data_IF_241026653275
#
_entry.id   IF_241026653275
#
_cell.length_a   1.000
_cell.length_b   1.000
_cell.length_c   1.000
_cell.angle_alpha   90.00
_cell.angle_beta   90.00
_cell.angle_gamma   90.00
#
_symmetry.space_group_name_H-M   'P 1'
#
loop_
_entity.id
_entity.type
_entity.pdbx_description
1 polymer ?
#
# COMPACT_ATOMS: atom_id res chain seq x y z
N UNK A 1 21.35 13.08 -14.93
CA UNK A 1 20.24 11.84 -14.68
C UNK A 1 20.20 12.83 -13.10
N UNK A 2 18.92 14.03 -13.55
CA UNK A 2 18.61 14.06 -11.90
C UNK A 2 18.01 13.53 -11.33
N UNK A 3 17.63 13.35 -10.39
CA UNK A 3 16.81 12.22 -9.13
C UNK A 3 15.41 12.94 -9.65
N UNK A 4 14.46 12.02 -9.86
CA UNK A 4 12.99 12.63 -9.90
C UNK A 4 12.75 13.37 -8.58
N UNK A 5 12.50 14.62 -8.61
CA UNK A 5 11.78 15.57 -7.34
C UNK A 5 11.52 14.11 -6.87
N UNK A 6 11.14 14.20 -5.54
CA UNK A 6 10.46 13.27 -4.04
C UNK A 6 8.73 13.85 -4.67
N UNK A 7 8.93 14.60 -5.43
CA UNK A 7 6.63 15.04 -5.65
C UNK A 7 5.85 14.01 -5.63
N UNK A 8 5.15 14.10 -5.24
CA UNK A 8 3.86 12.90 -4.59
C UNK A 8 3.49 12.77 -6.41
N UNK A 9 3.63 11.76 -7.34
CA UNK A 9 3.59 11.15 -8.28
C UNK A 9 2.44 11.53 -8.73
N UNK A 10 1.28 10.94 -8.34
CA UNK A 10 0.14 11.19 -8.64
C UNK A 10 -0.56 12.63 -8.45
N UNK A 11 0.23 13.61 -8.55
CA UNK A 11 -0.03 15.31 -8.04
C UNK A 11 -0.23 15.60 -9.98
N UNK A 12 -1.80 16.14 -10.09
CA UNK A 12 -2.70 15.77 -11.58
C UNK A 12 -3.29 14.47 -11.78
N UNK A 13 -3.12 13.80 -11.00
CA UNK A 13 -4.27 12.44 -11.42
C UNK A 13 -5.23 11.94 -10.63
N UNK A 14 -5.50 12.66 -9.25
CA UNK A 14 -6.60 12.61 -8.43
C UNK A 14 -7.73 11.66 -9.33
N UNK A 15 -8.25 12.96 -9.94
CA UNK A 15 -9.55 12.62 -10.73
C UNK A 15 -9.78 11.32 -11.18
N UNK A 16 -8.36 11.11 -12.22
CA UNK A 16 -8.66 10.34 -12.95
C UNK A 16 -8.36 8.90 -12.18
N UNK A 17 -7.43 8.66 -11.33
CA UNK A 17 -6.90 7.39 -10.51
C UNK A 17 -8.67 7.45 -9.66
N UNK A 18 -9.08 7.82 -8.84
CA UNK A 18 -10.33 8.09 -8.65
C UNK A 18 -11.39 7.72 -9.39
N UNK A 19 -11.75 7.71 -10.72
CA UNK A 19 -12.71 7.22 -11.70
C UNK A 19 -12.45 6.05 -11.73
N UNK A 20 -11.03 5.47 -12.19
CA UNK A 20 -10.35 4.60 -12.69
C UNK A 20 -10.59 3.50 -11.38
N UNK A 21 -10.73 4.00 -10.07
CA UNK A 21 -10.38 2.63 -9.61
C UNK A 21 -11.80 2.55 -9.09
N UNK A 22 -13.28 3.36 -9.27
CA UNK A 22 -14.25 3.00 -9.74
C UNK A 22 -15.03 2.21 -10.53
N UNK A 23 -13.99 1.94 -12.09
CA UNK A 23 -14.33 1.49 -13.29
C UNK A 23 -13.71 0.26 -13.77
N UNK A 24 -12.73 0.48 -14.45
CA UNK A 24 -11.37 -0.30 -14.91
C UNK A 24 -10.77 -0.97 -13.42
N UNK A 25 -10.22 -0.41 -12.55
CA UNK A 25 -9.61 -0.89 -11.00
C UNK A 25 -10.85 -1.75 -10.48
N UNK A 26 -12.02 -1.48 -10.66
CA UNK A 26 -12.80 -1.98 -9.15
C UNK A 26 -12.69 -3.24 -9.31
N UNK A 27 -12.62 -4.33 -9.86
CA UNK A 27 -12.07 -5.84 -9.41
C UNK A 27 -11.17 -5.71 -8.38
N UNK A 28 -9.95 -5.05 -8.53
CA UNK A 28 -8.54 -4.76 -7.93
C UNK A 28 -9.04 -4.37 -6.39
N UNK A 29 -9.53 -3.44 -7.05
CA UNK A 29 -9.92 -1.91 -5.29
C UNK A 29 -11.06 -3.58 -4.64
N UNK A 30 -11.59 -4.01 -5.13
CA UNK A 30 -12.80 -4.82 -4.23
C UNK A 30 -12.28 -5.79 -3.29
N UNK A 31 -10.92 -6.34 -4.28
CA UNK A 31 -10.13 -7.77 -3.75
C UNK A 31 -8.91 -6.78 -2.64
N UNK A 32 -8.39 -6.21 -2.82
CA UNK A 32 -7.60 -5.18 -2.00
C UNK A 32 -8.42 -5.02 -0.70
N UNK A 33 -9.35 -4.81 -0.89
CA UNK A 33 -11.00 -4.38 0.08
C UNK A 33 -10.90 -5.74 0.87
N UNK A 34 -11.38 -6.52 0.23
CA UNK A 34 -11.59 -7.55 1.31
C UNK A 34 -10.99 -8.16 1.79
N UNK A 35 -9.31 -7.99 1.20
CA UNK A 35 -8.41 -9.03 2.03
C UNK A 35 -7.84 -7.88 2.90
N UNK A 36 -8.09 -6.33 2.82
CA UNK A 36 -7.84 -5.44 4.12
C UNK A 36 -8.95 -5.87 5.29
N UNK A 37 -9.98 -5.89 4.96
CA UNK A 37 -10.87 -6.46 5.92
C UNK A 37 -10.90 -7.86 6.45
N UNK A 38 -10.28 -8.79 5.93
CA UNK A 38 -10.13 -9.90 6.71
C UNK A 38 -8.88 -9.93 7.65
N UNK A 39 -7.68 -9.00 7.49
CA UNK A 39 -6.61 -8.92 8.28
C UNK A 39 -7.07 -7.91 9.38
N UNK A 40 -7.78 -6.88 9.08
CA UNK A 40 -8.17 -6.15 10.10
C UNK A 40 -8.04 -6.58 11.31
N UNK A 41 -8.28 -6.56 12.63
CA UNK A 41 -8.86 -6.94 13.86
C UNK A 41 -9.73 -6.19 13.84
N UNK A 42 -10.88 -6.92 14.58
CA UNK A 42 -12.24 -5.64 15.11
C UNK A 42 -11.69 -5.11 16.38
N UNK A 43 -11.71 -3.47 17.00
CA UNK A 43 -10.91 -3.22 17.79
C UNK A 43 -11.72 -1.49 18.26
N UNK A 44 -10.56 -0.71 18.61
CA UNK A 44 -10.93 0.54 18.74
C UNK A 44 -10.28 2.04 18.55
N UNK A 45 -10.11 3.00 18.75
CA UNK A 45 -9.42 3.98 18.67
C UNK A 45 -8.53 4.42 17.38
N UNK A 46 -7.40 5.02 17.22
CA UNK A 46 -7.09 5.65 15.92
C UNK A 46 -6.40 4.55 15.58
N UNK A 47 -6.63 4.61 14.02
CA UNK A 47 -6.42 4.02 13.07
C UNK A 47 -5.57 4.71 11.61
N UNK A 48 -4.49 4.78 11.43
CA UNK A 48 -3.73 5.41 10.40
C UNK A 48 -3.60 4.76 9.00
N UNK A 49 -4.31 5.37 7.98
CA UNK A 49 -4.03 5.02 6.41
C UNK A 49 -2.42 5.76 5.68
N UNK A 50 -1.86 4.68 5.52
CA UNK A 50 -0.95 5.68 4.86
C UNK A 50 -0.66 5.14 3.89
N UNK A 51 -0.31 6.29 2.85
CA UNK A 51 -0.25 6.18 1.17
C UNK A 51 -1.89 6.30 1.17
N UNK A 52 -2.58 6.91 1.77
CA UNK A 52 -4.54 6.78 1.49
C UNK A 52 -4.86 7.18 0.66
N UNK A 53 -4.04 8.07 -0.60
CA UNK A 53 -4.32 8.18 -1.44
C UNK A 53 -5.99 9.60 -1.39
N UNK A 54 -6.77 8.83 -2.23
CA UNK A 54 -8.35 9.40 -2.47
C UNK A 54 -9.15 8.75 -1.41
N UNK A 55 -8.35 7.94 -0.23
CA UNK A 55 -9.08 7.37 0.81
C UNK A 55 -10.13 5.95 0.53
N UNK A 56 -10.18 5.45 -0.43
CA UNK A 56 -11.18 4.51 -0.61
C UNK A 56 -11.06 3.39 0.06
N UNK A 57 -9.98 3.02 1.11
CA UNK A 57 -10.30 2.10 1.93
C UNK A 57 -10.85 2.62 3.47
N UNK A 58 -11.25 3.63 3.72
CA UNK A 58 -11.30 4.36 4.89
C UNK A 58 -12.71 3.32 5.71
N UNK A 59 -13.79 3.52 4.46
CA UNK A 59 -14.92 2.70 5.23
C UNK A 59 -14.42 1.35 5.75
N UNK A 60 -13.36 0.31 4.93
CA UNK A 60 -13.12 -0.63 6.03
C UNK A 60 -12.58 -0.66 6.73
N UNK A 61 -12.02 0.34 6.54
CA UNK A 61 -11.14 0.43 8.61
C UNK A 61 -11.97 0.77 9.63
N UNK A 62 -13.15 1.33 9.01
CA UNK A 62 -14.26 2.00 9.92
C UNK A 62 -15.24 1.22 10.75
N UNK A 63 -15.49 -0.20 9.64
CA UNK A 63 -16.55 -0.77 9.92
C UNK A 63 -16.23 -1.98 10.90
N UNK A 64 -14.45 -2.10 10.84
CA UNK A 64 -13.72 -2.71 12.17
C UNK A 64 -13.92 -1.96 13.25
N UNK A 65 -14.59 -0.49 13.73
CA UNK A 65 -14.51 0.30 14.91
C UNK A 65 -13.53 1.14 15.03
N UNK A 66 -12.58 1.33 14.53
CA UNK A 66 -11.50 2.35 13.94
C UNK A 66 -12.14 3.70 14.02
N UNK A 67 -11.40 4.54 14.03
CA UNK A 67 -11.17 6.23 13.83
C UNK A 67 -10.46 6.08 13.38
N UNK A 68 -10.08 6.60 11.84
CA UNK A 68 -9.28 6.91 10.93
C UNK A 68 -9.01 8.17 10.17
N UNK A 69 -7.75 8.35 9.78
CA UNK A 69 -6.68 9.47 9.44
C UNK A 69 -5.77 8.97 8.63
N UNK A 70 -6.04 9.41 7.18
CA UNK A 70 -5.14 9.41 6.24
C UNK A 70 -4.22 10.43 6.42
N UNK A 71 -2.72 9.69 6.08
CA UNK A 71 -1.17 10.50 5.63
C UNK A 71 -1.23 9.87 4.21
N UNK A 72 -1.01 10.93 3.60
CA UNK A 72 -0.07 10.88 2.02
C UNK A 72 0.46 12.30 1.43
N UNK A 73 1.78 12.08 0.64
CA UNK A 73 2.25 12.92 0.35
C UNK A 73 1.65 14.13 -0.68
N UNK A 74 0.80 13.58 -1.17
CA UNK A 74 0.13 14.14 -2.52
C UNK A 74 -0.80 14.89 -2.31
N UNK A 75 -0.96 16.56 -2.42
CA UNK A 75 -1.69 17.10 -1.80
C UNK A 75 -3.05 17.25 -3.03
N UNK A 76 -3.06 16.76 -4.19
CA UNK A 76 -3.52 16.45 -5.09
C UNK A 76 -4.84 15.29 -4.66
N UNK A 77 -4.55 14.10 -4.17
CA UNK A 77 -4.85 12.77 -4.14
C UNK A 77 -5.86 13.50 -2.11
N UNK A 78 -5.13 13.69 -1.57
CA UNK A 78 -5.88 14.58 0.20
C UNK A 78 -6.96 15.45 -0.30
N UNK A 79 -6.78 16.11 -1.76
CA UNK A 79 -8.69 16.96 -1.90
C UNK A 79 -9.46 16.27 -2.20
N UNK A 80 -9.36 15.20 -2.69
CA UNK A 80 -10.50 13.99 -2.94
C UNK A 80 -10.76 13.37 -1.07
N UNK A 81 -9.65 12.91 -0.86
CA UNK A 81 -9.28 12.63 0.41
C UNK A 81 -10.10 12.49 1.25
N UNK A 82 -9.91 14.18 1.49
CA UNK A 82 -11.05 15.06 2.91
C UNK A 82 -12.17 14.73 2.99
N UNK A 83 -13.28 14.30 1.51
CA UNK A 83 -14.89 14.28 1.73
C UNK A 83 -15.12 13.16 2.25
N UNK A 84 -13.55 11.97 2.50
CA UNK A 84 -13.80 10.64 3.46
C UNK A 84 -13.46 10.46 3.91
N UNK A 85 -12.22 10.64 4.55
CA UNK A 85 -12.01 10.45 5.87
C UNK A 85 -10.90 12.08 6.16
N UNK A 86 -10.58 12.66 7.94
CA UNK A 86 -9.50 13.73 8.03
C UNK A 86 -7.95 13.07 7.40
N UNK A 87 -7.53 13.87 7.40
CA UNK A 87 -6.40 13.69 6.36
C UNK A 87 -5.02 14.60 7.03
N UNK A 88 -3.76 13.89 6.72
CA UNK A 88 -2.44 14.85 7.16
C UNK A 88 -1.94 15.15 5.28
N UNK A 89 -1.11 15.95 5.38
CA UNK A 89 0.04 15.90 4.33
C UNK A 89 0.78 15.23 4.65
N UNK A 90 1.71 13.76 4.62
CA UNK A 90 3.25 13.64 5.72
C UNK A 90 3.88 12.50 4.67
N UNK A 91 4.89 12.46 4.57
CA UNK A 91 5.39 11.47 3.93
C UNK A 91 5.59 10.19 5.15
N UNK A 92 5.20 9.03 4.46
CA UNK A 92 4.91 8.19 5.00
C UNK A 92 5.98 7.34 5.95
N UNK A 93 7.47 8.13 5.36
CA UNK A 93 8.80 7.58 6.50
C UNK A 93 8.88 8.80 7.44
N UNK A 94 8.52 9.82 7.67
CA UNK A 94 8.29 10.59 8.45
C UNK A 94 7.19 11.16 9.46
N UNK A 95 6.43 10.75 9.28
CA UNK A 95 4.67 10.93 10.15
C UNK A 95 5.44 11.88 11.23
N UNK A 96 4.58 13.24 10.99
CA UNK A 96 4.51 14.66 12.36
C UNK A 96 3.44 13.53 13.62
N UNK A 97 3.43 12.32 14.43
CA UNK A 97 2.96 11.91 15.25
C UNK A 97 3.90 11.29 15.92
N UNK A 98 3.45 11.13 17.37
CA UNK A 98 3.80 10.83 18.58
C UNK A 98 3.94 9.21 18.60
N UNK A 99 5.02 8.64 19.53
CA UNK A 99 5.38 7.04 19.02
C UNK A 99 3.76 6.72 20.22
N UNK A 100 3.87 5.36 19.85
CA UNK A 100 2.27 4.66 20.33
C UNK A 100 1.01 5.50 20.17
N UNK A 101 0.67 6.00 19.55
CA UNK A 101 -0.84 6.55 19.10
C UNK A 101 -1.73 6.23 18.88
N UNK A 102 -1.61 5.28 18.20
CA UNK A 102 -2.21 4.54 16.49
C UNK A 102 -2.61 2.94 17.61
N UNK A 103 -3.83 2.54 17.33
CA UNK A 103 -4.12 1.10 17.23
C UNK A 103 -3.80 0.29 16.22
N UNK A 104 -3.90 0.91 15.00
CA UNK A 104 -3.65 0.23 13.82
C UNK A 104 -3.05 0.88 12.65
N UNK A 105 -1.97 0.71 12.30
CA UNK A 105 -1.76 0.94 11.09
C UNK A 105 -2.30 0.57 9.70
N UNK A 106 -2.69 0.86 8.52
CA UNK A 106 -2.46 0.16 7.23
C UNK A 106 -1.79 0.93 5.48
N UNK A 107 -1.47 0.16 4.68
CA UNK A 107 -0.81 0.46 3.67
C UNK A 107 -1.26 -0.28 3.06
N UNK A 108 -2.13 0.18 1.62
CA UNK A 108 -2.71 -0.67 0.93
C UNK A 108 -2.30 -0.41 -0.81
N UNK A 109 -1.94 -0.92 -1.51
CA UNK A 109 -1.56 -0.73 -2.92
C UNK A 109 -0.26 0.09 -2.53
N UNK A 110 0.50 0.89 -1.50
CA UNK A 110 1.44 1.88 -1.30
C UNK A 110 2.67 1.53 -1.83
N UNK A 111 3.08 0.39 -1.59
CA UNK A 111 4.49 -0.52 -1.63
C UNK A 111 5.06 -0.17 -3.01
N UNK A 112 4.67 0.12 -4.04
CA UNK A 112 4.75 -0.07 -5.57
C UNK A 112 4.67 1.89 -6.00
N UNK A 113 4.74 2.68 -4.86
CA UNK A 113 4.81 4.46 -5.04
C UNK A 113 5.92 4.64 -3.96
N UNK A 114 6.37 3.91 -3.18
CA UNK A 114 7.17 4.92 -2.21
C UNK A 114 8.93 3.98 -2.69
N UNK A 115 9.57 4.75 -2.34
CA UNK A 115 10.95 4.29 -2.76
C UNK A 115 11.68 3.71 -1.55
N UNK A 116 11.53 4.28 -0.45
CA UNK A 116 11.96 3.78 0.74
C UNK A 116 10.84 3.03 2.05
N UNK A 117 10.28 1.85 1.42
CA UNK A 117 9.00 1.15 2.27
C UNK A 117 9.47 0.71 3.04
N UNK A 118 10.85 0.49 3.50
CA UNK A 118 11.13 0.36 5.08
C UNK A 118 11.13 1.28 6.03
N UNK A 119 11.56 2.62 5.67
CA UNK A 119 11.19 3.52 6.71
C UNK A 119 9.74 3.86 7.05
N UNK A 120 8.78 3.58 6.02
CA UNK A 120 7.35 3.50 6.23
C UNK A 120 6.69 2.94 6.63
N UNK A 121 7.60 1.48 6.86
CA UNK A 121 7.29 0.05 7.76
C UNK A 121 7.40 0.66 9.24
N UNK A 122 9.01 1.04 9.63
CA UNK A 122 9.43 1.83 10.90
C UNK A 122 8.28 2.63 11.18
N UNK A 123 8.08 3.70 10.70
CA UNK A 123 7.70 4.89 11.00
C UNK A 123 5.65 4.14 11.50
N UNK A 124 4.96 3.48 10.75
CA UNK A 124 4.14 2.50 11.07
C UNK A 124 3.92 1.75 12.43
N UNK A 125 5.42 1.24 12.55
CA UNK A 125 5.52 0.35 14.11
C UNK A 125 5.75 1.41 15.22
N UNK A 126 6.47 2.72 15.16
CA UNK A 126 6.72 3.54 15.67
C UNK A 126 5.85 4.01 16.34
N UNK A 127 4.32 4.21 15.47
CA UNK A 127 3.23 4.68 15.46
C UNK A 127 2.27 4.01 16.54
N UNK A 128 2.72 3.13 16.32
CA UNK A 128 1.58 1.56 16.87
C UNK A 128 1.67 1.85 18.59
N UNK A 129 0.54 1.64 19.55
CA UNK A 129 0.86 1.40 20.60
C UNK A 129 0.93 -0.05 20.29
N UNK A 130 1.60 -0.48 21.87
CA UNK A 130 1.80 -1.75 22.10
C UNK A 130 0.84 -2.47 21.99
N UNK A 131 0.89 -3.86 21.43
CA UNK A 131 -0.51 -4.60 21.21
C UNK A 131 -0.78 -4.44 19.53
N UNK A 132 -0.58 -2.93 18.96
CA UNK A 132 -1.42 -2.51 17.81
C UNK A 132 -1.31 -3.28 16.57
N UNK A 133 -1.54 -3.24 15.41
CA UNK A 133 -1.41 -4.06 14.18
C UNK A 133 -0.72 -2.96 13.03
N UNK A 134 -0.10 -3.27 12.32
CA UNK A 134 0.50 -3.03 10.90
C UNK A 134 -0.34 -3.99 9.94
N UNK A 135 -1.00 -3.33 9.10
CA UNK A 135 -1.05 -4.88 7.73
C UNK A 135 -1.27 -3.69 6.57
N UNK A 136 -0.33 -4.65 5.77
CA UNK A 136 0.45 -4.42 4.60
C UNK A 136 -1.24 -4.94 3.55
N UNK A 137 -1.06 -4.79 2.77
CA UNK A 137 -2.07 -5.37 1.06
C UNK A 137 -1.70 -5.09 0.17
N UNK A 138 -0.62 -5.40 -0.94
CA UNK A 138 0.17 -5.13 -1.99
C UNK A 138 -0.20 -5.87 -3.36
N UNK A 139 0.02 -5.36 -4.14
CA UNK A 139 0.26 -6.28 -5.48
C UNK A 139 1.60 -7.25 -5.50
N UNK A 140 0.78 -8.29 -6.15
CA UNK A 140 2.11 -10.08 -5.66
C UNK A 140 3.49 -9.56 -6.83
N UNK A 141 4.26 -9.41 -6.03
CA UNK A 141 5.88 -9.02 -6.71
C UNK A 141 6.28 -9.31 -7.44
N UNK A 142 5.76 -11.19 -7.62
CA UNK A 142 6.55 -11.62 -8.64
C UNK A 142 5.36 -12.05 -9.47
N UNK A 143 3.86 -11.69 -9.25
CA UNK A 143 3.32 -12.01 -10.25
C UNK A 143 2.09 -10.70 -10.99
N UNK A 144 2.60 -9.48 -10.70
CA UNK A 144 1.45 -8.44 -10.68
C UNK A 144 3.07 -7.47 -10.64
N UNK A 145 4.46 -7.28 -11.29
CA UNK A 145 5.36 -6.80 -11.43
C UNK A 145 5.73 -6.02 -12.66
N UNK A 146 6.60 -5.27 -12.59
CA UNK A 146 6.66 -4.41 -13.84
C UNK A 146 7.39 -5.61 -14.96
N UNK A 147 8.07 -6.62 -14.50
CA UNK A 147 8.46 -7.59 -15.56
C UNK A 147 7.30 -9.05 -15.73
N UNK A 148 6.54 -8.92 -15.55
CA UNK A 148 5.22 -9.99 -14.93
C UNK A 148 4.40 -9.58 -16.38
N UNK A 149 4.32 -10.98 -17.26
CA UNK A 149 3.03 -10.50 -18.43
C UNK A 149 2.22 -11.77 -17.95
N UNK A 150 1.05 -10.94 -18.02
CA UNK A 150 -0.27 -11.69 -17.64
C UNK A 150 -0.64 -12.59 -19.23
N UNK A 151 -0.51 -14.16 -19.03
CA UNK A 151 -1.30 -15.08 -20.19
C UNK A 151 -2.68 -15.31 -19.67
N UNK A 152 -3.24 -16.03 -20.82
CA UNK A 152 -4.74 -16.93 -20.28
C UNK A 152 -4.46 -17.83 -19.04
N UNK A 153 -3.21 -18.38 -19.16
CA UNK A 153 -3.43 -19.50 -18.42
C UNK A 153 -2.39 -19.43 -17.22
N UNK A 154 -1.62 -18.21 -16.91
CA UNK A 154 -1.06 -18.29 -15.78
C UNK A 154 0.42 -16.64 -15.86
N UNK A 155 1.51 -16.54 -15.86
CA UNK A 155 2.44 -15.56 -15.62
C UNK A 155 3.85 -15.81 -16.56
N UNK A 156 4.18 -15.53 -16.79
CA UNK A 156 5.48 -15.25 -17.46
C UNK A 156 5.89 -14.24 -17.16
N UNK A 157 7.12 -14.48 -16.06
CA UNK A 157 8.36 -13.67 -15.88
C UNK A 157 9.25 -13.53 -16.52
N UNK A 158 9.65 -12.32 -17.12
CA UNK A 158 10.64 -11.72 -17.99
C UNK A 158 11.74 -11.73 -16.88
N UNK A 159 13.50 -11.53 -17.49
CA UNK A 159 14.53 -11.20 -16.94
C UNK A 159 14.49 -9.87 -16.59
N UNK A 160 14.53 -9.30 -15.54
CA UNK A 160 14.93 -7.97 -14.19
C UNK A 160 14.17 -8.08 -13.09
N UNK A 161 13.18 -9.21 -12.95
CA UNK A 161 12.87 -9.27 -11.94
C UNK A 161 13.71 -9.13 -10.51
N UNK A 162 14.99 -9.40 -10.53
CA UNK A 162 15.71 -8.89 -9.55
C UNK A 162 16.31 -7.41 -9.64
N UNK A 163 15.81 -7.08 -10.28
CA UNK A 163 16.29 -5.23 -10.61
C UNK A 163 15.51 -4.31 -9.81
N UNK A 164 15.59 -4.32 -8.64
CA UNK A 164 14.49 -3.26 -7.87
C UNK A 164 14.54 -1.86 -8.33
N UNK A 165 13.83 -1.20 -8.03
CA UNK A 165 13.95 0.47 -7.86
C UNK A 165 12.90 0.95 -9.02
N UNK A 166 12.54 2.37 -9.65
CA UNK A 166 12.05 2.51 -10.05
C UNK A 166 11.44 2.73 -11.95
N UNK A 167 10.10 2.29 -12.30
CA UNK A 167 10.19 2.20 -13.49
C UNK A 167 9.01 2.88 -14.34
N UNK A 168 9.50 3.39 -15.45
CA UNK A 168 8.58 4.49 -15.94
C UNK A 168 7.62 3.98 -16.31
N UNK A 169 7.96 2.94 -17.46
CA UNK A 169 6.94 1.91 -18.02
C UNK A 169 7.42 0.66 -18.45
N UNK A 170 6.91 -0.37 -18.63
CA UNK A 170 7.05 -1.79 -19.18
C UNK A 170 6.29 -2.10 -20.27
N UNK A 171 7.01 -2.85 -21.55
CA UNK A 171 5.70 -3.61 -22.06
C UNK A 171 4.85 -4.41 -21.65
N UNK A 172 4.94 -4.94 -20.21
CA UNK A 172 4.12 -6.08 -20.04
C UNK A 172 2.91 -5.65 -18.84
N UNK A 173 2.92 -4.56 -18.28
CA UNK A 173 1.97 -4.06 -17.69
C UNK A 173 0.77 -3.48 -18.57
N UNK A 174 -0.01 -3.79 -18.76
CA UNK A 174 -1.50 -3.64 -19.52
C UNK A 174 -2.11 -2.96 -18.14
N UNK A 175 -1.52 -2.58 -17.38
CA UNK A 175 -2.26 -1.66 -15.73
C UNK A 175 -2.44 0.06 -16.69
N UNK A 176 -3.11 0.34 -16.57
CA UNK A 176 -3.75 1.96 -17.49
C UNK A 176 -2.96 2.97 -16.17
N UNK A 177 -2.73 2.36 -14.82
CA UNK A 177 -2.00 3.47 -13.35
C UNK A 177 -0.47 3.13 -13.95
N UNK A 178 0.04 2.16 -13.98
CA UNK A 178 1.83 1.97 -14.16
C UNK A 178 1.81 2.37 -15.36
N UNK A 179 1.18 2.29 -16.48
CA UNK A 179 1.55 3.27 -17.57
C UNK A 179 1.39 4.88 -17.26
N UNK A 180 0.83 5.32 -16.33
CA UNK A 180 0.97 6.75 -16.10
C UNK A 180 1.71 7.46 -15.20
N UNK A 181 1.94 6.68 -14.13
CA UNK A 181 2.58 7.20 -12.75
C UNK A 181 3.97 6.63 -12.31
N UNK A 182 4.27 5.44 -13.38
CA UNK A 182 5.09 4.33 -13.39
C UNK A 182 5.02 3.42 -11.94
N UNK A 183 5.92 2.75 -11.34
CA UNK A 183 6.12 1.53 -10.40
C UNK A 183 7.17 1.49 -9.82
N UNK A 184 7.51 1.80 -8.63
CA UNK A 184 8.81 1.20 -8.18
C UNK A 184 8.41 -0.33 -7.86
N UNK A 185 9.32 -1.15 -8.36
CA UNK A 185 9.69 -2.29 -8.32
C UNK A 185 10.25 -3.01 -7.04
N UNK A 186 10.24 -3.68 -6.11
CA UNK A 186 10.33 -4.57 -4.88
C UNK A 186 10.27 -5.55 -5.49
N UNK A 187 11.72 -6.69 -5.33
CA UNK A 187 11.57 -8.05 -5.22
C UNK A 187 10.95 -8.64 -4.31
N UNK A 188 10.15 -9.77 -3.95
CA UNK A 188 9.54 -10.10 -2.93
C UNK A 188 10.29 -10.04 -1.76
N UNK A 189 12.05 -11.09 -1.47
CA UNK A 189 12.69 -10.52 -1.15
C UNK A 189 13.22 -9.33 -0.28
N UNK A 190 13.45 -8.07 -1.31
CA UNK A 190 13.38 -6.84 -0.93
C UNK A 190 11.99 -6.46 0.03
N UNK A 191 10.78 -6.80 -0.74
CA UNK A 191 9.68 -6.15 -0.39
C UNK A 191 9.74 -7.01 1.32
N UNK A 192 9.96 -8.27 1.51
CA UNK A 192 9.97 -8.82 2.99
C UNK A 192 11.10 -8.12 4.18
N UNK A 193 11.90 -8.07 2.98
CA UNK A 193 13.42 -6.99 4.16
C UNK A 193 12.88 -6.19 4.65
N UNK A 194 12.19 -5.11 3.52
CA UNK A 194 11.29 -3.87 4.04
C UNK A 194 10.03 -3.70 5.43
N UNK A 195 9.79 -4.64 5.30
CA UNK A 195 8.26 -4.70 5.87
C UNK A 195 8.46 -5.47 6.87
N UNK A 196 9.53 -6.37 7.03
CA UNK A 196 9.62 -7.01 8.40
C UNK A 196 10.23 -6.16 9.79
N UNK A 197 9.84 -6.08 10.75
CA UNK A 197 10.36 -5.94 12.00
C UNK A 197 10.27 -5.92 13.37
N UNK A 198 11.77 -6.23 13.59
CA UNK A 198 12.14 -7.06 14.94
C UNK A 198 11.06 -6.34 15.69
N UNK A 199 10.63 -5.15 16.19
CA UNK A 199 9.51 -4.65 17.31
C UNK A 199 7.95 -5.54 16.99
N UNK A 200 7.94 -6.00 15.91
CA UNK A 200 6.82 -6.08 15.79
C UNK A 200 6.67 -7.19 14.51
N UNK A 201 6.63 -8.34 14.91
CA UNK A 201 6.30 -10.06 14.30
C UNK A 201 5.85 -9.79 13.76
N UNK A 202 5.83 -10.91 12.43
CA UNK A 202 4.76 -11.29 11.75
C UNK A 202 3.73 -12.29 12.25
N UNK A 203 2.63 -11.73 12.27
CA UNK A 203 1.25 -12.22 12.70
C UNK A 203 0.30 -12.87 11.83
N UNK A 204 0.57 -12.45 10.28
CA UNK A 204 -0.46 -13.11 9.17
C UNK A 204 0.62 -12.97 8.42
N UNK A 205 0.30 -13.52 7.23
CA UNK A 205 1.01 -13.66 5.75
C UNK A 205 -0.59 -14.77 4.86
N UNK A 206 -0.93 -13.83 3.68
CA UNK A 206 -1.87 -14.42 3.21
C UNK A 206 -1.26 -13.87 1.16
N UNK A 207 -1.71 -14.61 0.65
CA UNK A 207 -2.31 -14.53 -0.72
C UNK A 207 -2.99 -14.53 -1.27
N UNK A 208 -3.45 -13.64 -2.21
CA UNK A 208 -5.19 -13.73 -2.77
C UNK A 208 -4.99 -12.66 -3.83
N UNK A 209 -5.92 -13.62 -4.85
CA UNK A 209 -6.69 -13.82 -6.24
C UNK A 209 -7.36 -14.27 -6.65
N UNK A 210 -8.24 -13.48 -7.79
CA UNK A 210 -9.72 -14.54 -8.51
C UNK A 210 -8.90 -15.52 -9.46
N UNK A 211 -7.57 -15.65 -10.03
CA UNK A 211 -6.41 -16.27 -10.74
C UNK A 211 -5.62 -16.70 -11.16
N UNK A 212 -4.97 -17.79 -11.88
CA UNK A 212 -4.55 -19.05 -11.89
C UNK A 212 -3.06 -18.59 -10.48
N UNK A 213 -2.94 -17.33 -10.57
CA UNK A 213 -1.53 -17.36 -9.61
C UNK A 213 -2.13 -15.73 -8.74
N UNK A 214 -1.91 -15.71 -7.68
CA UNK A 214 -1.87 -14.87 -6.55
C UNK A 214 -1.74 -13.12 -7.33
N UNK A 215 -2.73 -12.37 -7.20
CA UNK A 215 -2.22 -10.99 -7.58
C UNK A 215 -1.85 -9.85 -6.32
N UNK A 216 -2.35 -10.55 -5.05
CA UNK A 216 -2.06 -9.53 -3.99
C UNK A 216 -1.34 -10.68 -3.00
N UNK A 217 -0.63 -9.86 -2.24
CA UNK A 217 0.72 -10.03 -1.08
C UNK A 217 0.00 -9.30 0.38
N UNK A 218 -0.31 -9.99 1.75
CA UNK A 218 -0.72 -9.44 2.19
C UNK A 218 0.08 -9.99 3.84
N UNK A 219 0.26 -8.79 4.26
CA UNK A 219 0.81 -9.66 5.89
C UNK A 219 0.19 -8.58 6.67
N UNK A 220 0.36 -9.10 7.92
CA UNK A 220 0.07 -8.69 9.27
C UNK A 220 1.01 -8.46 10.22
N UNK A 221 1.90 -7.33 10.90
CA UNK A 221 2.42 -7.44 11.84
C UNK A 221 1.63 -6.89 13.46
N UNK A 222 2.56 -7.32 14.22
CA UNK A 222 1.70 -7.16 15.32
C UNK A 222 2.51 -6.15 16.34
N UNK A 223 2.85 -5.12 16.79
CA UNK A 223 4.01 -4.35 17.85
C UNK A 223 3.72 -5.33 19.13
N UNK A 224 4.56 -5.77 19.70
CA UNK A 224 5.13 -6.44 20.68
C UNK A 224 4.34 -5.80 21.94
N UNK A 225 3.41 -6.38 22.76
CA UNK A 225 3.38 -5.83 24.01
C UNK A 225 4.58 -5.30 24.61
N UNK A 226 4.76 -4.01 25.96
CA UNK A 226 5.76 -3.62 26.20
C UNK A 226 6.05 -4.91 27.85
#
# INVERSE_FOLDING_TARGET
>A
MTAPATGARYDGSADWYDAWAHADGATAMAAARATLDELIPTGSGLALDLGCGTGLHADVVRRRGYTVVGADVSADQLRLARSRLPVVRADGGALPLRDGVARLAVSVLTHTDVEDYGSLVAEAVRVLAPGGCFVHVGVHPCFVSPVAERLPDGVRVHPGYRTGGWQERTPFTGNAVRSRVGVHHLPLQDLLTAALHPAAPLDAFVERGGGAVPELLAIRLRRRPD
#
